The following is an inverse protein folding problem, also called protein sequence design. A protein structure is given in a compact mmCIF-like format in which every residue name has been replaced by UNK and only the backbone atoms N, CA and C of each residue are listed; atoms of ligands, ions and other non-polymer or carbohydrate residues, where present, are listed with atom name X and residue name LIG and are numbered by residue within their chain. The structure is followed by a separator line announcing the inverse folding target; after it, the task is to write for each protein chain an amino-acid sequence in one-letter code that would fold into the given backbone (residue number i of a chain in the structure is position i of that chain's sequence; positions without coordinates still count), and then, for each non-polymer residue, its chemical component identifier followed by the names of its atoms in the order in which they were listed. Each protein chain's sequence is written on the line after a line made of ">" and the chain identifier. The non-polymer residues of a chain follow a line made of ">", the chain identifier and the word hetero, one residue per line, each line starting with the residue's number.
data_IF_801167165408
#
_entry.id   IF_801167165408
#
_cell.length_a   1.000
_cell.length_b   1.000
_cell.length_c   1.000
_cell.angle_alpha   90.00
_cell.angle_beta   90.00
_cell.angle_gamma   90.00
#
_symmetry.space_group_name_H-M   'P 1'
#
loop_
_entity.id
_entity.type
_entity.pdbx_description
1 polymer ?
#
# COMPACT_ATOMS: atom_id res chain seq x y z
N UNK A 1 -38.57 -26.44 39.41
CA UNK A 1 -37.94 -25.38 40.02
C UNK A 1 -38.25 -24.15 39.29
N UNK A 2 -38.83 -22.84 39.65
CA UNK A 2 -38.65 -21.64 39.46
C UNK A 2 -37.75 -20.87 39.31
N UNK A 3 -37.52 -20.32 38.18
CA UNK A 3 -36.80 -19.23 38.23
C UNK A 3 -37.47 -17.84 37.82
N UNK A 4 -36.84 -16.51 38.36
CA UNK A 4 -37.50 -15.70 37.86
C UNK A 4 -36.89 -14.63 37.09
N UNK A 5 -37.45 -14.32 35.83
CA UNK A 5 -36.83 -13.31 35.21
C UNK A 5 -37.17 -11.48 36.30
N UNK A 6 -35.85 -11.13 36.82
CA UNK A 6 -36.04 -9.65 36.83
C UNK A 6 -35.48 -8.50 35.60
N UNK A 7 -36.66 -7.67 35.72
CA UNK A 7 -36.89 -6.54 34.41
C UNK A 7 -36.59 -5.28 35.50
N UNK A 8 -35.60 -5.48 34.88
CA UNK A 8 -34.92 -3.74 35.26
C UNK A 8 -35.45 -2.93 34.14
N UNK A 9 -36.29 -2.05 35.09
CA UNK A 9 -36.45 -0.24 34.13
C UNK A 9 -35.35 0.37 34.61
N UNK A 10 -35.18 1.12 33.62
CA UNK A 10 -34.18 1.41 33.66
C UNK A 10 -34.86 3.28 33.31
N UNK A 11 -35.49 4.24 34.33
CA UNK A 11 -36.91 5.46 34.13
C UNK A 11 -35.78 6.24 33.40
N UNK A 12 -36.46 6.98 32.48
CA UNK A 12 -35.48 8.38 31.53
C UNK A 12 -35.36 9.09 33.22
N UNK A 13 -34.29 10.09 32.55
CA UNK A 13 -33.87 11.03 33.29
C UNK A 13 -33.45 12.32 31.64
N UNK A 14 -34.39 12.67 31.37
CA UNK A 14 -34.62 13.59 30.80
C UNK A 14 -34.13 15.54 31.40
N UNK A 15 -33.28 15.54 31.58
CA UNK A 15 -32.47 16.93 32.00
C UNK A 15 -32.99 18.10 30.88
N UNK A 16 -33.07 18.57 30.72
CA UNK A 16 -33.22 20.02 29.62
C UNK A 16 -31.81 20.61 29.50
N UNK A 17 -31.65 20.73 28.59
CA UNK A 17 -30.25 21.95 28.19
C UNK A 17 -30.22 22.32 27.35
N UNK A 18 -30.76 23.82 27.79
CA UNK A 18 -31.54 25.14 27.15
C UNK A 18 -29.83 25.26 26.30
N UNK A 19 -30.19 25.09 24.96
CA UNK A 19 -29.23 26.29 23.79
C UNK A 19 -28.66 27.14 23.98
N UNK A 20 -27.26 26.75 23.78
CA UNK A 20 -26.06 27.89 23.21
C UNK A 20 -25.20 26.69 22.55
N UNK A 21 -26.18 27.39 21.33
CA UNK A 21 -25.85 27.04 19.79
C UNK A 21 -25.00 28.55 19.05
N UNK A 22 -23.89 28.04 19.80
CA UNK A 22 -22.72 28.92 18.77
C UNK A 22 -22.37 28.55 17.36
N UNK A 23 -22.65 29.16 16.43
CA UNK A 23 -22.54 28.98 15.07
C UNK A 23 -21.04 28.96 15.34
N UNK A 24 -19.89 28.03 15.39
CA UNK A 24 -18.91 27.52 14.69
C UNK A 24 -19.55 27.01 14.18
N UNK A 25 -18.85 27.35 12.59
CA UNK A 25 -18.82 26.54 11.20
C UNK A 25 -18.46 25.15 11.34
N UNK A 26 -18.87 24.51 11.43
CA UNK A 26 -18.64 22.64 11.17
C UNK A 26 -17.92 22.57 10.51
N UNK A 27 -16.84 22.78 9.76
CA UNK A 27 -16.49 22.57 8.67
C UNK A 27 -16.12 20.54 8.46
N UNK A 28 -17.05 19.82 8.28
CA UNK A 28 -17.09 18.53 7.99
C UNK A 28 -15.66 18.12 7.78
N UNK A 29 -14.78 17.78 9.27
CA UNK A 29 -13.72 17.09 9.70
C UNK A 29 -13.92 15.84 8.76
N UNK A 30 -13.02 15.85 7.55
CA UNK A 30 -13.37 14.80 6.39
C UNK A 30 -12.09 13.51 7.40
N UNK A 31 -12.98 12.47 7.33
CA UNK A 31 -12.52 11.20 8.03
C UNK A 31 -10.60 10.71 7.73
N UNK A 32 -10.03 11.42 7.03
CA UNK A 32 -9.02 11.75 6.54
C UNK A 32 -7.80 11.95 7.85
N UNK A 33 -8.30 13.58 7.81
CA UNK A 33 -7.84 14.42 9.26
C UNK A 33 -7.47 13.55 10.76
N UNK A 34 -8.61 12.95 10.54
CA UNK A 34 -8.83 11.86 12.55
C UNK A 34 -8.18 11.34 12.30
N UNK A 35 -7.38 10.56 11.10
CA UNK A 35 -6.59 9.59 10.96
C UNK A 35 -5.39 9.44 10.52
N UNK A 36 -4.89 10.92 10.49
CA UNK A 36 -3.81 11.77 10.55
C UNK A 36 -3.53 12.54 11.81
N UNK A 37 -3.90 12.69 12.43
CA UNK A 37 -4.08 12.88 13.63
C UNK A 37 -3.72 12.24 14.74
N UNK A 38 -4.51 10.70 14.23
CA UNK A 38 -4.39 10.27 15.66
C UNK A 38 -3.09 8.90 15.27
N UNK A 39 -2.63 9.80 14.01
CA UNK A 39 -1.02 8.86 13.85
C UNK A 39 0.17 9.34 13.70
N UNK A 40 0.01 10.60 14.38
CA UNK A 40 1.02 11.79 14.69
C UNK A 40 2.16 11.12 15.27
N UNK A 41 3.62 11.16 14.17
CA UNK A 41 4.37 10.30 14.48
C UNK A 41 5.46 11.30 14.91
N UNK A 42 5.22 12.56 14.97
CA UNK A 42 6.37 13.65 15.90
C UNK A 42 6.76 13.34 17.51
N UNK A 43 5.10 12.41 18.15
CA UNK A 43 5.36 12.37 19.67
C UNK A 43 6.02 10.90 19.23
N UNK A 44 7.56 10.89 19.26
CA UNK A 44 8.16 9.70 19.00
C UNK A 44 8.43 8.73 19.98
N UNK A 45 8.27 8.86 21.53
CA UNK A 45 7.37 8.11 22.82
C UNK A 45 6.33 7.72 22.90
N UNK A 46 5.66 7.73 21.54
CA UNK A 46 4.22 6.97 22.00
C UNK A 46 4.42 5.88 20.97
N UNK A 47 5.43 5.88 20.08
CA UNK A 47 5.33 4.84 19.26
C UNK A 47 6.73 4.32 19.26
N UNK A 48 7.51 3.68 20.37
CA UNK A 48 8.97 3.07 20.72
C UNK A 48 8.57 1.84 21.42
N UNK A 49 6.97 2.01 22.44
CA UNK A 49 6.69 0.96 22.73
C UNK A 49 6.29 -0.52 21.78
N UNK A 50 7.21 -1.38 21.99
CA UNK A 50 6.26 -2.49 20.29
C UNK A 50 5.29 -3.44 21.25
N UNK A 51 4.83 -3.53 22.27
CA UNK A 51 3.66 -4.20 23.03
C UNK A 51 2.72 -2.86 22.40
N UNK A 52 2.31 -1.67 23.34
CA UNK A 52 1.54 -0.97 23.01
C UNK A 52 1.13 -0.69 21.31
N UNK A 53 2.21 -0.46 20.66
CA UNK A 53 1.84 -0.27 19.29
C UNK A 53 1.15 -1.56 18.60
N UNK A 54 1.81 -2.50 18.53
CA UNK A 54 1.11 -3.98 17.81
C UNK A 54 0.16 -4.40 18.83
N UNK A 55 -0.01 -3.84 19.98
CA UNK A 55 -1.88 -3.62 20.11
C UNK A 55 -2.76 -2.83 19.79
N UNK A 56 -2.07 -1.51 19.24
CA UNK A 56 -3.14 -0.91 18.65
C UNK A 56 -3.59 -1.08 16.86
N UNK A 57 -2.59 -1.85 16.52
CA UNK A 57 -2.22 -2.41 15.16
C UNK A 57 -3.71 -3.56 15.00
N UNK A 58 -4.73 -3.10 15.64
CA UNK A 58 -5.65 -3.88 15.60
C UNK A 58 -6.80 -4.37 14.43
N UNK A 59 -6.20 -3.85 12.99
CA UNK A 59 -6.98 -3.77 11.89
C UNK A 59 -6.07 -3.69 10.35
N UNK A 60 -6.32 -5.01 9.30
CA UNK A 60 -5.49 -4.77 8.31
C UNK A 60 -5.22 -3.26 7.84
N UNK A 61 -6.38 -2.36 8.12
CA UNK A 61 -5.78 -0.92 7.35
C UNK A 61 -4.49 -0.16 8.16
N UNK A 62 -5.03 -0.78 9.70
CA UNK A 62 -3.78 0.61 10.72
C UNK A 62 -2.68 -0.54 10.09
N UNK A 63 -2.34 -1.96 10.50
CA UNK A 63 -1.15 -2.10 10.19
C UNK A 63 -0.44 -2.12 8.60
N UNK A 64 -1.40 -1.83 7.72
CA UNK A 64 -0.87 -1.83 6.10
C UNK A 64 -0.27 -0.37 6.18
N UNK A 65 -0.85 0.96 6.73
CA UNK A 65 -0.40 2.26 7.15
C UNK A 65 0.44 2.64 7.59
N UNK A 66 0.22 1.83 9.00
CA UNK A 66 1.61 2.14 9.69
C UNK A 66 3.40 1.26 8.98
N UNK A 67 3.05 0.24 8.52
CA UNK A 67 3.97 -0.57 7.74
C UNK A 67 4.45 0.22 6.49
N UNK A 68 3.23 1.12 5.66
CA UNK A 68 4.01 1.83 4.64
C UNK A 68 4.47 2.89 5.53
N UNK A 69 3.80 4.20 6.34
CA UNK A 69 4.54 5.15 6.63
C UNK A 69 6.15 4.77 7.75
N UNK A 70 6.11 3.71 8.18
CA UNK A 70 7.56 3.22 8.91
C UNK A 70 8.54 2.77 8.48
N UNK A 71 8.32 1.51 7.70
CA UNK A 71 9.24 0.32 7.27
C UNK A 71 9.67 0.73 5.95
N UNK A 72 10.94 0.91 5.85
CA UNK A 72 12.12 0.98 4.23
C UNK A 72 11.89 -0.73 3.97
N UNK A 73 11.75 -0.81 2.95
CA UNK A 73 12.08 -2.33 2.16
C UNK A 73 13.90 -2.38 2.49
N UNK A 74 14.27 -3.15 2.20
CA UNK A 74 15.78 -3.51 2.07
C UNK A 74 16.11 -4.93 1.89
N UNK A 75 16.57 -5.59 0.93
CA UNK A 75 16.80 -6.78 0.30
C UNK A 75 17.73 -7.45 0.93
N UNK A 76 17.85 -8.61 0.99
CA UNK A 76 18.53 -9.55 2.06
C UNK A 76 20.11 -8.79 2.03
N UNK A 77 20.70 -8.65 0.38
CA UNK A 77 21.75 -7.96 0.09
C UNK A 77 22.36 -6.93 1.21
N UNK A 78 21.71 -6.28 2.09
CA UNK A 78 21.86 -5.31 2.67
C UNK A 78 21.64 -5.39 4.30
N UNK A 79 21.71 -6.77 5.01
CA UNK A 79 21.27 -7.26 6.13
C UNK A 79 22.72 -8.05 6.84
N UNK A 80 23.28 -7.37 7.87
CA UNK A 80 24.54 -8.00 8.40
C UNK A 80 24.26 -9.37 9.10
N UNK A 81 23.08 -9.69 9.74
CA UNK A 81 23.00 -10.67 10.70
C UNK A 81 21.75 -12.29 9.84
N UNK A 82 21.67 -11.81 8.51
CA UNK A 82 20.87 -12.85 8.15
C UNK A 82 19.66 -13.74 8.42
N UNK A 83 18.98 -12.75 9.83
CA UNK A 83 17.70 -13.27 9.91
C UNK A 83 16.46 -12.87 9.02
N UNK A 84 15.29 -13.42 9.26
CA UNK A 84 14.21 -12.48 8.78
C UNK A 84 13.06 -13.30 9.17
N UNK A 85 11.87 -12.57 9.42
CA UNK A 85 10.71 -12.98 9.89
C UNK A 85 10.51 -12.70 11.20
N UNK A 86 11.33 -11.87 11.77
CA UNK A 86 11.03 -11.71 13.15
C UNK A 86 10.63 -10.26 13.20
N UNK A 87 9.42 -9.92 13.59
CA UNK A 87 8.36 -8.95 13.82
C UNK A 87 8.79 -7.66 14.77
N UNK A 88 9.93 -7.95 15.82
CA UNK A 88 10.02 -7.42 16.58
C UNK A 88 11.56 -6.70 16.06
N UNK A 89 11.67 -7.68 15.73
CA UNK A 89 13.41 -7.07 14.89
C UNK A 89 13.46 -5.93 13.86
N UNK A 90 12.16 -6.39 13.03
CA UNK A 90 11.73 -5.15 11.89
C UNK A 90 10.91 -4.00 12.35
N UNK A 91 10.28 -4.07 13.78
CA UNK A 91 9.86 -2.89 14.43
C UNK A 91 10.76 -1.93 15.26
N UNK A 92 12.22 -2.81 15.40
CA UNK A 92 13.22 -1.78 16.63
C UNK A 92 13.64 -1.02 15.17
N UNK A 93 14.18 -1.91 14.17
CA UNK A 93 15.31 -1.50 12.96
C UNK A 93 14.55 0.12 12.18
N UNK A 94 12.90 -0.94 11.43
CA UNK A 94 12.62 0.31 10.59
C UNK A 94 12.76 -0.60 9.60
N UNK A 95 13.92 -0.98 8.96
CA UNK A 95 14.16 -1.97 7.88
C UNK A 95 14.10 -3.84 7.77
N UNK A 96 13.57 -4.12 6.57
CA UNK A 96 13.15 -5.41 6.55
C UNK A 96 13.34 -5.61 4.90
N UNK A 97 13.40 -6.74 4.76
CA UNK A 97 12.64 -7.56 3.64
C UNK A 97 11.26 -7.80 3.67
N UNK A 98 10.91 -8.81 2.14
CA UNK A 98 9.51 -9.26 2.31
C UNK A 98 8.91 -10.25 3.73
N UNK A 99 9.77 -10.82 3.89
CA UNK A 99 9.58 -12.22 5.06
C UNK A 99 9.16 -10.96 6.35
N UNK A 100 10.42 -10.21 6.46
CA UNK A 100 9.91 -8.84 7.54
C UNK A 100 8.52 -9.00 7.85
N UNK A 101 8.42 -8.24 6.62
CA UNK A 101 6.97 -7.67 6.37
C UNK A 101 5.64 -7.83 6.24
N UNK A 102 5.93 -9.30 5.82
CA UNK A 102 4.52 -10.66 6.07
C UNK A 102 4.74 -11.09 7.38
N UNK A 103 5.37 -11.16 8.17
CA UNK A 103 5.70 -11.73 9.23
C UNK A 103 5.27 -10.50 10.23
N UNK A 104 5.73 -9.54 10.30
CA UNK A 104 4.96 -8.51 11.11
C UNK A 104 3.68 -8.67 10.95
N UNK A 105 2.93 -7.85 9.92
CA UNK A 105 1.62 -8.04 9.37
C UNK A 105 1.02 -8.89 10.02
N UNK A 106 1.58 -10.54 9.60
CA UNK A 106 0.59 -11.81 10.76
C UNK A 106 0.99 -11.90 11.95
N UNK A 107 2.20 -11.09 12.62
CA UNK A 107 1.90 -11.00 13.93
C UNK A 107 1.18 -10.53 14.78
N UNK A 108 0.63 -8.58 13.87
CA UNK A 108 -0.21 -7.79 14.51
C UNK A 108 -1.47 -8.34 14.19
N UNK A 109 -2.18 -9.09 12.92
CA UNK A 109 -3.29 -9.34 12.78
C UNK A 109 -3.65 -10.40 13.63
N UNK A 110 -2.73 -11.63 14.02
CA UNK A 110 -3.17 -12.55 14.98
C UNK A 110 -3.11 -12.16 16.37
N UNK A 111 -2.41 -11.42 16.75
CA UNK A 111 -2.72 -10.59 17.90
C UNK A 111 -4.40 -9.68 17.71
N UNK A 112 -4.35 -9.78 16.95
CA UNK A 112 -5.99 -9.35 16.90
C UNK A 112 -7.22 -9.76 16.49
N UNK A 113 -6.79 -11.12 16.42
CA UNK A 113 -7.81 -12.18 16.53
C UNK A 113 -8.30 -12.98 14.79
N UNK A 114 -7.06 -12.15 14.17
CA UNK A 114 -7.57 -12.79 12.74
C UNK A 114 -6.71 -13.85 12.39
N UNK A 115 -7.30 -14.83 11.28
CA UNK A 115 -6.58 -15.57 10.96
C UNK A 115 -5.74 -15.89 10.12
N UNK A 116 -4.41 -15.61 10.15
CA UNK A 116 -3.13 -15.20 9.58
C UNK A 116 -2.21 -16.44 8.72
N UNK A 117 -1.55 -16.20 7.90
CA UNK A 117 -0.61 -16.99 7.32
C UNK A 117 0.04 -16.44 6.82
N UNK A 118 1.70 -16.36 6.95
CA UNK A 118 2.98 -15.81 5.69
C UNK A 118 3.06 -16.92 4.39
N UNK A 119 2.67 -16.35 3.55
CA UNK A 119 3.17 -17.64 2.10
C UNK A 119 3.70 -17.31 1.23
N UNK A 120 4.29 -17.91 0.47
CA UNK A 120 5.23 -17.59 -0.49
C UNK A 120 4.28 -17.46 -2.02
N UNK A 121 5.08 -16.16 -2.62
CA UNK A 121 4.48 -15.88 -3.64
C UNK A 121 5.63 -16.02 -4.66
N UNK A 122 5.17 -16.25 -6.20
CA UNK A 122 6.55 -16.24 -7.04
C UNK A 122 5.83 -14.47 -8.32
N UNK A 123 6.04 -13.67 -7.92
CA UNK A 123 5.90 -12.26 -8.93
C UNK A 123 6.36 -12.62 -10.36
N UNK A 124 7.64 -13.29 -10.12
CA UNK A 124 8.18 -13.85 -11.02
C UNK A 124 9.38 -14.93 -11.83
N UNK A 125 9.46 -15.52 -13.07
CA UNK A 125 10.06 -16.57 -12.75
C UNK A 125 11.54 -16.81 -12.19
N UNK A 126 11.95 -16.25 -11.27
CA UNK A 126 13.59 -15.95 -10.67
C UNK A 126 13.18 -15.33 -9.04
N UNK A 127 12.24 -15.23 -8.77
CA UNK A 127 12.07 -14.63 -7.23
C UNK A 127 11.19 -15.29 -6.25
N UNK A 128 11.80 -15.57 -5.30
CA UNK A 128 11.05 -15.62 -3.76
C UNK A 128 10.67 -14.49 -3.24
N UNK A 129 9.18 -14.20 -3.08
CA UNK A 129 8.76 -13.36 -2.28
C UNK A 129 7.84 -13.76 -0.94
N UNK A 130 7.29 -13.10 0.01
CA UNK A 130 6.67 -13.30 0.53
C UNK A 130 5.88 -12.54 1.29
N UNK A 131 4.65 -12.46 1.76
CA UNK A 131 3.30 -12.00 1.82
C UNK A 131 2.33 -12.51 2.75
N UNK A 132 1.61 -11.13 3.84
CA UNK A 132 0.31 -11.71 4.45
C UNK A 132 -0.53 -12.15 3.88
N UNK A 133 -1.23 -13.31 3.97
CA UNK A 133 -2.70 -13.81 3.83
C UNK A 133 -3.57 -14.33 5.07
N UNK A 134 -4.66 -13.08 5.07
CA UNK A 134 -5.51 -13.13 6.55
C UNK A 134 -6.88 -13.61 5.58
N UNK A 135 -7.61 -14.23 6.47
CA UNK A 135 -9.58 -13.94 6.55
C UNK A 135 -10.10 -12.64 7.43
N UNK A 136 -11.55 -12.23 6.41
CA UNK A 136 -12.53 -11.21 7.02
C UNK A 136 -13.35 -12.20 6.84
N UNK A 137 -14.37 -13.01 7.09
CA UNK A 137 -15.42 -13.86 6.88
C UNK A 137 -15.89 -14.57 6.07
N UNK A 138 -15.03 -15.57 6.41
CA UNK A 138 -14.14 -16.70 5.06
C UNK A 138 -13.86 -16.34 4.00
N UNK A 139 -13.25 -15.33 3.97
CA UNK A 139 -12.86 -14.82 2.60
C UNK A 139 -11.35 -14.14 2.74
N UNK A 140 -11.09 -14.54 1.72
CA UNK A 140 -9.51 -14.40 1.79
C UNK A 140 -8.61 -12.72 1.34
N UNK A 141 -7.56 -12.76 2.08
CA UNK A 141 -6.91 -11.10 1.99
C UNK A 141 -5.65 -11.22 1.92
N UNK A 142 -4.93 -10.06 1.20
CA UNK A 142 -3.28 -10.45 0.90
C UNK A 142 -2.43 -8.87 1.57
N UNK A 143 -2.09 -8.44 2.31
CA UNK A 143 -1.16 -7.91 2.89
C UNK A 143 0.67 -7.86 1.68
N UNK A 144 0.72 -7.16 1.11
CA UNK A 144 1.84 -7.14 0.44
C UNK A 144 2.68 -5.74 0.72
N UNK A 145 3.40 -5.27 1.82
CA UNK A 145 4.35 -4.33 1.96
C UNK A 145 5.78 -4.61 1.63
N UNK A 146 6.07 -5.33 1.63
CA UNK A 146 6.96 -6.43 1.54
C UNK A 146 7.88 -5.88 0.06
N UNK A 147 7.82 -4.89 -0.30
CA UNK A 147 8.26 -4.34 -1.86
C UNK A 147 9.22 -3.29 -1.67
N UNK A 148 10.18 -3.08 -2.31
CA UNK A 148 11.28 -2.12 -2.36
C UNK A 148 10.49 -0.73 -2.81
N UNK A 149 9.57 -0.80 -3.88
CA UNK A 149 8.59 0.20 -3.81
C UNK A 149 7.30 0.69 -2.96
N UNK A 150 7.37 1.79 -2.58
CA UNK A 150 6.35 2.21 -1.53
C UNK A 150 4.63 1.97 -2.52
N UNK A 151 4.97 2.47 -3.53
CA UNK A 151 3.48 2.63 -4.38
C UNK A 151 2.87 1.05 -4.96
N UNK A 152 3.83 0.07 -4.91
CA UNK A 152 3.44 -1.11 -5.39
C UNK A 152 2.92 -1.56 -3.81
N UNK A 153 2.99 -1.06 -2.85
CA UNK A 153 2.10 -1.22 -1.65
C UNK A 153 0.46 -0.91 -1.96
N UNK A 154 0.03 -2.05 -2.38
CA UNK A 154 -1.51 -1.69 -2.85
C UNK A 154 -2.26 -2.08 -1.39
N UNK A 155 -2.29 -2.36 -0.33
CA UNK A 155 -2.78 -2.35 0.99
C UNK A 155 -3.83 -3.96 1.03
N UNK A 156 -4.87 -3.54 1.63
CA UNK A 156 -5.81 -4.98 1.94
C UNK A 156 -5.91 -5.36 0.69
N UNK A 157 -5.57 -6.82 -0.17
CA UNK A 157 -6.05 -7.22 -1.96
C UNK A 157 -7.23 -8.37 -1.44
N UNK A 158 -8.28 -8.68 -2.35
CA UNK A 158 -8.41 -10.29 -2.25
C UNK A 158 -7.69 -10.77 -2.92
N UNK A 159 -7.56 -12.35 -2.35
CA UNK A 159 -6.56 -12.82 -2.55
C UNK A 159 -6.55 -13.30 -4.10
N UNK A 160 -7.37 -14.17 -4.29
CA UNK A 160 -8.13 -14.02 -6.09
C UNK A 160 -7.90 -12.56 -6.93
N UNK A 161 -7.93 -11.37 -6.27
CA UNK A 161 -7.16 -10.10 -7.31
C UNK A 161 -5.31 -10.44 -7.33
N UNK A 162 -5.17 -10.69 -5.76
CA UNK A 162 -3.46 -11.13 -5.54
C UNK A 162 -3.28 -12.06 -6.54
N UNK A 163 -3.86 -12.96 -7.19
CA UNK A 163 -3.27 -13.95 -7.87
C UNK A 163 -2.77 -13.88 -9.63
N UNK A 164 -3.55 -13.20 -10.01
CA UNK A 164 -3.67 -12.24 -11.15
C UNK A 164 -2.34 -11.75 -11.57
N UNK A 165 -1.90 -11.33 -10.30
CA UNK A 165 -0.27 -10.70 -10.85
C UNK A 165 0.48 -11.54 -10.44
N UNK A 166 0.41 -13.13 -10.22
CA UNK A 166 1.86 -13.72 -10.58
C UNK A 166 2.00 -14.51 -11.56
N UNK A 167 0.80 -14.94 -12.39
CA UNK A 167 1.20 -15.51 -13.57
C UNK A 167 1.15 -14.58 -15.31
N UNK A 168 2.31 -14.29 -15.35
CA UNK A 168 2.89 -13.42 -16.24
C UNK A 168 1.38 -14.29 -17.96
N UNK A 169 1.43 -15.23 -17.51
CA UNK A 169 0.18 -15.55 -18.72
C UNK A 169 -1.46 -15.69 -18.31
N UNK A 170 -1.52 -15.02 -17.52
CA UNK A 170 -3.12 -14.75 -17.31
C UNK A 170 -2.65 -12.90 -17.67
N UNK A 171 -2.30 -11.69 -17.65
CA UNK A 171 -2.08 -11.01 -18.09
C UNK A 171 -2.40 -10.75 -19.30
N UNK A 172 -2.43 -11.82 -20.18
CA UNK A 172 -2.87 -11.98 -21.45
C UNK A 172 -4.55 -12.21 -21.92
N UNK A 173 -4.95 -12.51 -21.11
CA UNK A 173 -6.87 -13.14 -21.45
C UNK A 173 -7.66 -12.08 -20.31
N UNK A 174 -7.52 -11.45 -19.56
CA UNK A 174 -8.67 -10.47 -18.65
C UNK A 174 -9.00 -9.04 -18.53
N UNK A 175 -7.67 -8.50 -18.94
CA UNK A 175 -8.28 -7.38 -19.29
C UNK A 175 -7.97 -5.95 -20.43
N UNK A 176 -8.91 -5.88 -21.29
CA UNK A 176 -8.76 -5.02 -22.24
C UNK A 176 -8.71 -3.82 -21.73
N UNK A 177 -8.37 -3.19 -20.59
CA UNK A 177 -8.39 -1.92 -20.13
C UNK A 177 -6.99 -1.26 -19.75
N UNK A 178 -6.23 -0.66 -20.53
CA UNK A 178 -4.78 0.14 -20.21
C UNK A 178 -4.71 0.24 -18.48
N UNK A 179 -5.89 1.19 -18.08
CA UNK A 179 -5.86 1.31 -16.77
C UNK A 179 -5.31 0.05 -15.62
N UNK A 180 -5.70 -0.85 -16.24
CA UNK A 180 -5.99 -1.96 -15.29
C UNK A 180 -4.69 -3.08 -15.97
N UNK A 181 -4.20 -2.72 -16.74
CA UNK A 181 -3.18 -3.58 -17.62
C UNK A 181 -1.52 -2.81 -16.78
N UNK A 182 -1.71 -1.43 -16.38
CA UNK A 182 -0.26 -1.26 -15.91
C UNK A 182 0.00 -1.78 -14.39
N UNK A 183 0.72 -2.45 -14.40
CA UNK A 183 0.95 -3.12 -13.27
C UNK A 183 2.28 -3.61 -12.71
N UNK A 184 3.00 -3.01 -12.56
CA UNK A 184 4.75 -3.13 -12.70
C UNK A 184 5.41 -2.20 -12.43
N UNK A 185 6.31 -1.73 -12.18
CA UNK A 185 7.31 -0.97 -12.22
C UNK A 185 7.47 0.32 -13.66
N UNK A 186 6.33 -0.29 -14.12
CA UNK A 186 5.69 0.34 -14.99
C UNK A 186 4.76 1.55 -15.10
N UNK A 187 4.33 1.23 -13.67
CA UNK A 187 3.10 2.46 -13.36
C UNK A 187 3.72 3.32 -12.41
N UNK A 188 5.12 3.51 -12.17
CA UNK A 188 6.22 4.21 -10.94
C UNK A 188 6.51 4.89 -12.41
N UNK A 189 7.19 4.44 -12.96
CA UNK A 189 7.82 5.44 -14.70
C UNK A 189 6.86 6.37 -14.70
N UNK A 190 5.58 5.74 -15.11
CA UNK A 190 4.29 6.83 -15.50
C UNK A 190 4.22 7.86 -14.93
N UNK A 191 3.94 7.43 -13.27
CA UNK A 191 3.15 8.67 -12.72
C UNK A 191 4.75 9.53 -12.51
N UNK A 192 6.31 9.21 -12.03
CA UNK A 192 7.62 10.08 -12.41
C UNK A 192 7.10 10.83 -13.34
N UNK A 193 7.30 10.37 -14.65
CA UNK A 193 6.80 11.32 -16.15
C UNK A 193 5.57 11.69 -16.51
N UNK A 194 4.42 11.75 -15.66
CA UNK A 194 3.57 12.84 -15.45
C UNK A 194 3.72 14.04 -14.59
N UNK A 195 4.80 13.61 -13.25
CA UNK A 195 5.05 15.12 -12.53
C UNK A 195 6.71 16.02 -13.03
N UNK A 196 6.99 15.19 -14.33
CA UNK A 196 8.31 15.87 -14.97
C UNK A 196 7.51 16.95 -15.58
N UNK A 197 7.36 18.21 -15.42
CA UNK A 197 6.92 19.26 -16.74
C UNK A 197 7.60 19.20 -17.69
N UNK A 198 8.87 18.96 -17.64
CA UNK A 198 9.46 19.40 -19.07
C UNK A 198 9.36 18.36 -20.50
N UNK A 199 8.50 17.23 -19.94
CA UNK A 199 9.00 16.07 -20.78
C UNK A 199 9.98 15.63 -21.13
N UNK A 200 11.38 15.80 -20.72
CA UNK A 200 12.43 15.47 -20.63
C UNK A 200 12.69 14.46 -19.00
N UNK A 201 13.20 13.30 -19.31
CA UNK A 201 13.81 12.58 -18.33
C UNK A 201 15.29 12.02 -18.27
N UNK A 202 15.96 11.97 -17.13
CA UNK A 202 17.41 11.27 -17.31
C UNK A 202 17.23 9.88 -16.82
N UNK A 203 17.04 8.80 -17.46
CA UNK A 203 16.83 7.27 -16.96
C UNK A 203 17.86 7.00 -15.55
N UNK A 204 18.60 7.53 -15.73
CA UNK A 204 19.57 6.94 -13.85
C UNK A 204 18.86 8.40 -13.12
N UNK A 205 18.83 9.27 -13.38
CA UNK A 205 17.63 10.08 -12.40
C UNK A 205 16.28 8.79 -12.20
N UNK A 206 15.75 9.28 -13.02
CA UNK A 206 14.42 8.53 -12.34
C UNK A 206 14.50 7.07 -11.65
N UNK A 207 15.83 6.06 -12.22
CA UNK A 207 15.98 4.85 -11.53
C UNK A 207 16.74 5.38 -10.26
N UNK A 208 17.19 6.45 -9.82
CA UNK A 208 17.90 6.82 -8.52
C UNK A 208 16.52 6.97 -7.94
N UNK A 209 16.02 8.14 -7.95
CA UNK A 209 14.82 8.57 -7.56
C UNK A 209 13.34 7.61 -7.08
N UNK A 210 12.93 6.11 -8.05
CA UNK A 210 12.08 5.18 -7.99
C UNK A 210 13.01 3.66 -7.11
N UNK A 211 14.29 4.12 -6.60
CA UNK A 211 14.88 3.19 -5.95
C UNK A 211 15.21 2.12 -6.81
N UNK A 212 15.45 2.11 -8.28
CA UNK A 212 15.61 1.33 -9.31
C UNK A 212 17.07 1.34 -9.96
N UNK A 213 18.07 1.77 -8.59
CA UNK A 213 19.25 1.77 -9.77
C UNK A 213 19.68 0.43 -9.94
N UNK A 214 20.40 0.13 -11.41
CA UNK A 214 20.59 -0.80 -11.88
C UNK A 214 19.73 -1.41 -12.50
N UNK A 215 18.50 -1.15 -12.65
CA UNK A 215 17.36 -1.55 -13.63
C UNK A 215 17.00 -0.24 -14.90
N UNK A 216 18.07 0.32 -14.97
CA UNK A 216 17.85 1.30 -16.17
C UNK A 216 17.34 0.82 -17.41
N UNK A 217 18.17 -0.32 -17.82
CA UNK A 217 18.09 -1.57 -18.80
C UNK A 217 16.65 -1.94 -19.08
N UNK A 218 15.83 -2.25 -17.84
CA UNK A 218 14.84 -2.68 -17.69
C UNK A 218 14.01 -1.41 -18.21
N UNK A 219 13.88 -0.50 -17.60
CA UNK A 219 13.08 1.48 -17.64
C UNK A 219 13.22 1.13 -19.12
N UNK A 220 14.06 1.14 -19.73
CA UNK A 220 14.44 1.81 -21.46
C UNK A 220 13.79 0.50 -22.08
N UNK A 221 13.91 -1.13 -21.96
CA UNK A 221 13.60 -1.74 -22.74
C UNK A 221 12.01 -2.26 -22.70
N UNK A 222 11.23 -2.39 -21.44
CA UNK A 222 10.12 -3.19 -21.25
C UNK A 222 9.46 -1.84 -20.40
N UNK A 223 9.57 -1.59 -19.55
CA UNK A 223 8.63 0.00 -18.80
C UNK A 223 8.50 1.13 -19.98
N UNK A 224 9.37 1.78 -20.38
CA UNK A 224 8.54 2.43 -21.83
C UNK A 224 8.13 2.08 -22.68
N UNK A 225 8.43 0.91 -23.22
CA UNK A 225 7.90 0.48 -23.96
C UNK A 225 6.06 -0.51 -23.66
N UNK A 226 6.19 -0.67 -22.64
CA UNK A 226 5.28 -1.18 -22.01
C UNK A 226 4.33 0.04 -21.93
N UNK A 227 4.72 1.38 -21.69
CA UNK A 227 3.69 2.51 -21.77
C UNK A 227 3.53 3.05 -22.89
N UNK A 228 4.04 2.71 -24.05
CA UNK A 228 3.65 3.09 -25.51
C UNK A 228 2.75 2.27 -25.77
N UNK A 229 2.69 0.84 -25.71
CA UNK A 229 1.79 -0.32 -26.27
C UNK A 229 0.73 -0.21 -25.56
N UNK A 230 0.64 0.22 -24.42
CA UNK A 230 -0.91 0.74 -23.52
C UNK A 230 -1.59 2.11 -23.85
N UNK A 231 -0.42 3.03 -24.89
CA UNK A 231 -0.93 3.77 -24.97
C UNK A 231 -1.13 5.00 -23.65
N UNK A 232 -0.32 4.94 -22.46
CA UNK A 232 -0.03 6.25 -21.90
C UNK A 232 0.88 7.26 -22.03
N UNK A 233 1.96 6.44 -23.04
CA UNK A 233 3.06 7.14 -23.78
C UNK A 233 2.74 7.52 -25.01
N UNK A 234 2.88 8.41 -25.62
CA UNK A 234 2.48 8.54 -27.21
C UNK A 234 3.51 8.65 -28.05
N UNK A 235 4.82 9.01 -27.68
CA UNK A 235 6.23 9.07 -27.98
C UNK A 235 7.02 8.83 -26.96
N UNK A 236 7.96 8.32 -27.16
CA UNK A 236 9.29 8.27 -26.51
C UNK A 236 10.50 8.35 -27.44
N UNK A 237 11.60 9.20 -27.23
CA UNK A 237 12.76 9.31 -27.96
C UNK A 237 13.81 9.62 -27.22
N UNK A 238 15.09 8.83 -27.68
CA UNK A 238 16.44 8.72 -27.07
C UNK A 238 17.10 9.71 -27.20
N UNK A 239 17.58 10.47 -26.30
CA UNK A 239 18.79 11.56 -26.34
C UNK A 239 20.29 10.76 -25.60
N UNK A 240 21.12 12.02 -26.15
CA UNK A 240 22.15 11.70 -25.51
C UNK A 240 22.51 11.23 -24.02
N UNK A 241 23.08 10.57 -23.66
CA UNK A 241 23.58 10.50 -22.35
C UNK A 241 22.59 9.70 -21.05
N UNK A 242 21.49 8.99 -21.85
CA UNK A 242 20.71 8.41 -20.87
C UNK A 242 19.55 9.65 -20.69
N UNK A 243 19.09 10.49 -21.58
CA UNK A 243 18.55 11.58 -21.40
C UNK A 243 16.86 10.84 -22.01
N UNK A 244 15.34 10.97 -22.29
CA UNK A 244 14.33 10.70 -22.83
C UNK A 244 13.71 11.90 -23.12
N UNK A 245 13.02 12.32 -23.77
CA UNK A 245 11.89 13.27 -24.42
C UNK A 245 10.80 12.35 -24.32
N UNK A 246 9.56 12.62 -23.81
CA UNK A 246 8.12 11.99 -24.21
C UNK A 246 7.05 12.65 -24.13
N UNK A 247 5.83 12.11 -24.21
CA UNK A 247 4.65 12.66 -24.56
C UNK A 247 4.13 11.60 -23.96
N UNK A 248 3.00 12.33 -22.85
CA UNK A 248 1.97 11.42 -22.38
C UNK A 248 0.16 11.67 -22.75
N UNK A 249 -0.12 10.67 -22.88
CA UNK A 249 -1.71 10.35 -23.20
C UNK A 249 -2.03 11.21 -21.76
N UNK A 250 -2.42 12.63 -21.72
CA UNK A 250 -2.76 13.28 -20.78
C UNK A 250 -4.71 12.74 -20.06
N UNK A 251 -5.34 12.66 -20.92
CA UNK A 251 -6.69 11.66 -20.22
C UNK A 251 -6.66 10.55 -20.26
N UNK A 252 -5.75 9.79 -20.33
CA UNK A 252 -5.57 8.24 -20.21
C UNK A 252 -5.36 8.33 -18.65
N UNK A 253 -3.70 9.06 -18.64
CA UNK A 253 -3.12 9.14 -17.00
C UNK A 253 -3.67 10.03 -15.97
N UNK A 254 -4.25 11.08 -16.48
CA UNK A 254 -5.45 11.14 -15.36
C UNK A 254 -6.89 10.25 -14.93
N UNK A 255 -6.84 9.53 -15.58
CA UNK A 255 -7.98 8.57 -15.34
C UNK A 255 -7.42 7.14 -15.00
N UNK A 256 -6.05 6.90 -15.29
CA UNK A 256 -5.13 5.92 -14.37
C UNK A 256 -4.94 6.76 -12.71
N UNK A 257 -4.32 7.90 -12.88
CA UNK A 257 -4.37 8.35 -11.46
C UNK A 257 -6.03 8.50 -10.63
N UNK A 258 -7.22 8.82 -10.91
CA UNK A 258 -8.47 8.78 -10.72
C UNK A 258 -8.54 7.49 -10.22
N UNK A 259 -8.80 6.42 -11.13
CA UNK A 259 -9.27 4.82 -10.90
C UNK A 259 -8.26 4.00 -10.35
N UNK A 260 -7.21 4.12 -10.38
CA UNK A 260 -5.80 3.46 -9.46
C UNK A 260 -4.85 3.98 -8.39
N UNK A 261 -4.13 5.54 -8.87
CA UNK A 261 -3.40 5.45 -7.56
C UNK A 261 -3.80 6.24 -6.70
N UNK A 262 -4.85 7.03 -6.58
CA UNK A 262 -6.05 7.92 -6.06
C UNK A 262 -6.91 7.20 -5.48
N UNK A 263 -7.32 5.85 -6.10
CA UNK A 263 -8.21 4.86 -5.55
C UNK A 263 -8.37 4.69 -4.42
N UNK A 264 -9.15 4.85 -2.96
CA UNK A 264 -9.39 4.62 -1.92
C UNK A 264 -8.86 3.15 -2.11
N UNK A 265 -8.22 2.39 -1.44
CA UNK A 265 -7.60 1.48 -0.95
C UNK A 265 -9.40 0.22 -0.89
N UNK A 266 -10.08 0.77 -0.18
CA UNK A 266 -11.44 0.55 0.54
C UNK A 266 -12.68 1.38 0.00
N UNK A 267 -13.41 1.07 -0.59
CA UNK A 267 -14.84 1.98 -0.63
C UNK A 267 -15.55 2.42 0.59
N UNK A 268 -15.25 0.92 1.59
CA UNK A 268 -16.56 1.54 2.42
C UNK A 268 -15.48 2.33 3.68
N UNK A 269 -14.20 2.25 3.54
CA UNK A 269 -13.63 3.45 4.36
C UNK A 269 -13.69 4.74 3.79
N UNK A 270 -14.77 5.30 3.95
CA UNK A 270 -14.53 6.55 3.95
C UNK A 270 -13.55 8.08 3.98
N UNK A 271 -12.94 8.06 3.63
CA UNK A 271 -11.22 9.11 3.14
C UNK A 271 -11.70 10.73 3.62
#
# INVERSE_FOLDING_TARGET
>A
MKKLFHIICISLLFVGFHSIVESSSTEAIKPQGILDQSWDFSNQERWQDYEVVTSRLNSPELVNYYERMRFIYKSKKGRPDGKTGDPKTLFKTGFGNCSDHASFTAYCLKKAGYKTKVINVHPSSRGYHAVCQFKIDGKKYIIDNGRPDKFLRRGVIPSDEYAMYQDPKDTKSAQKDPVSQLQSNSGLALIYLMEQKNGIVNIYTLCKDLGLSGYENNVEKKYFKGLVENGFVLKIEKGKSGNFSYTINEPLCVRFKKERYNRPQNALAKW
#
